data_IF_126407084797
#
_entry.id   IF_126407084797
#
_cell.length_a   1.000
_cell.length_b   1.000
_cell.length_c   1.000
_cell.angle_alpha   90.00
_cell.angle_beta   90.00
_cell.angle_gamma   90.00
#
_symmetry.space_group_name_H-M   'P 1'
#
loop_
_entity.id
_entity.type
_entity.pdbx_description
1 polymer ?
#
# COMPACT_ATOMS: atom_id res chain seq x y z
N UNK A 1 15.85 31.94 4.44
CA UNK A 1 16.21 30.52 4.19
C UNK A 1 16.52 29.72 5.05
N UNK A 2 17.51 30.12 5.37
CA UNK A 2 18.24 29.33 6.77
C UNK A 2 18.03 28.98 7.82
N UNK A 3 16.34 29.89 8.34
CA UNK A 3 16.13 29.68 9.64
C UNK A 3 14.42 28.38 9.22
N UNK A 4 13.86 28.88 7.86
CA UNK A 4 13.20 27.31 7.45
C UNK A 4 13.45 25.72 6.96
N UNK A 5 15.36 26.42 6.88
CA UNK A 5 15.78 24.77 6.88
C UNK A 5 15.69 24.11 8.33
N UNK A 6 16.33 24.71 9.26
CA UNK A 6 16.30 24.37 10.52
C UNK A 6 15.20 23.63 11.02
N UNK A 7 13.76 23.96 10.45
CA UNK A 7 12.93 23.21 10.74
C UNK A 7 12.57 21.57 10.10
N UNK A 8 12.84 22.08 8.73
CA UNK A 8 12.58 20.65 8.15
C UNK A 8 12.75 19.74 8.41
N UNK A 9 11.80 18.56 8.76
CA UNK A 9 11.72 17.02 8.99
C UNK A 9 11.76 16.05 7.99
N UNK A 10 11.37 16.53 6.75
CA UNK A 10 11.72 15.33 6.01
C UNK A 10 12.02 16.41 4.38
N UNK A 11 12.61 15.42 3.68
CA UNK A 11 13.35 15.36 2.34
C UNK A 11 12.44 14.76 1.55
N UNK A 12 13.05 14.98 0.19
CA UNK A 12 12.45 13.95 -1.37
C UNK A 12 13.90 13.97 -1.74
N UNK A 13 13.87 12.70 -1.85
CA UNK A 13 15.21 11.96 -2.36
C UNK A 13 15.06 11.49 -3.46
N UNK A 14 16.03 11.80 -4.96
CA UNK A 14 15.53 11.21 -6.08
C UNK A 14 15.58 9.67 -6.11
N UNK A 15 15.24 8.45 -6.50
CA UNK A 15 15.03 6.77 -6.58
C UNK A 15 15.68 7.10 -8.20
N UNK A 16 14.42 7.08 -8.95
CA UNK A 16 14.62 6.75 -10.40
C UNK A 16 14.34 8.25 -11.00
N UNK A 17 15.30 8.37 -11.70
CA UNK A 17 14.84 9.72 -12.62
C UNK A 17 14.39 9.67 -14.17
N UNK A 18 12.93 10.34 -14.15
CA UNK A 18 12.58 10.66 -15.52
C UNK A 18 12.23 9.48 -16.27
N UNK A 19 11.17 8.95 -16.24
CA UNK A 19 10.05 8.48 -17.21
C UNK A 19 9.78 9.09 -18.14
N UNK A 20 10.20 9.05 -19.38
CA UNK A 20 9.74 9.65 -20.52
C UNK A 20 8.18 9.97 -20.37
N UNK A 21 7.72 11.08 -21.27
CA UNK A 21 6.60 10.92 -21.84
C UNK A 21 5.66 10.08 -22.21
N UNK A 22 4.52 9.78 -21.37
CA UNK A 22 3.40 8.37 -22.17
C UNK A 22 3.88 7.20 -21.37
N UNK A 23 4.84 7.37 -20.46
CA UNK A 23 5.13 6.59 -19.57
C UNK A 23 4.48 6.63 -18.10
N UNK A 24 3.16 6.23 -17.72
CA UNK A 24 2.85 6.70 -16.09
C UNK A 24 3.07 5.60 -15.28
N UNK A 25 3.70 6.31 -14.32
CA UNK A 25 4.33 5.34 -12.70
C UNK A 25 2.87 5.15 -12.06
N UNK A 26 2.45 3.71 -12.05
CA UNK A 26 1.38 3.64 -11.47
C UNK A 26 1.43 3.41 -9.55
N UNK A 27 2.82 2.28 -9.26
CA UNK A 27 2.76 1.68 -8.16
C UNK A 27 4.42 1.64 -8.26
N UNK A 28 5.03 1.59 -7.03
CA UNK A 28 6.54 1.06 -6.58
C UNK A 28 6.54 0.31 -5.18
N UNK A 29 7.78 -0.50 -5.26
CA UNK A 29 8.02 -0.96 -3.99
C UNK A 29 9.34 -1.32 -3.75
N UNK A 30 10.29 -1.80 -2.72
CA UNK A 30 11.52 -2.26 -2.66
C UNK A 30 11.35 -2.91 -1.89
N UNK A 31 12.65 -4.14 -2.37
CA UNK A 31 13.08 -5.14 -1.47
C UNK A 31 15.00 -5.04 -1.30
N UNK A 32 15.28 -6.09 -0.34
CA UNK A 32 16.95 -6.15 -0.38
C UNK A 32 16.86 -4.71 0.74
N UNK A 33 16.74 -4.19 1.93
CA UNK A 33 17.16 -2.98 2.66
C UNK A 33 16.93 -1.81 1.82
N UNK A 34 15.92 -1.98 0.40
CA UNK A 34 15.76 -0.48 -0.33
C UNK A 34 16.09 -0.48 -1.24
N UNK A 35 17.68 -1.18 -1.58
CA UNK A 35 18.43 -1.19 -2.45
C UNK A 35 18.00 -1.45 -3.85
N UNK A 36 17.28 -2.49 -4.03
CA UNK A 36 16.78 -2.82 -4.88
C UNK A 36 14.96 -2.06 -5.10
N UNK A 37 14.50 -1.36 -5.88
CA UNK A 37 13.37 -1.03 -6.43
C UNK A 37 12.44 -1.46 -8.08
N UNK A 38 10.98 -1.57 -7.77
CA UNK A 38 10.59 -2.29 -8.45
C UNK A 38 9.46 -1.03 -8.92
N UNK A 39 9.25 -0.72 -10.33
CA UNK A 39 8.26 0.51 -10.37
C UNK A 39 7.20 -0.14 -11.42
N UNK A 40 5.85 -0.21 -11.18
CA UNK A 40 4.81 -0.40 -12.16
C UNK A 40 4.33 0.51 -13.09
N UNK A 41 4.09 0.15 -13.97
CA UNK A 41 3.50 1.57 -15.25
C UNK A 41 2.56 0.86 -16.09
N UNK A 42 2.05 1.97 -16.95
CA UNK A 42 1.76 1.80 -17.98
C UNK A 42 2.26 0.92 -19.14
N UNK A 43 3.49 0.58 -19.01
CA UNK A 43 4.21 -0.58 -20.09
C UNK A 43 4.40 -1.52 -19.06
N UNK A 44 4.64 -1.84 -18.43
CA UNK A 44 4.52 -3.43 -17.66
C UNK A 44 5.75 -2.49 -16.65
N UNK A 45 6.59 -3.85 -15.77
CA UNK A 45 7.46 -3.82 -14.83
C UNK A 45 8.70 -3.48 -14.69
N UNK A 46 9.30 -2.63 -14.47
CA UNK A 46 10.79 -2.24 -14.46
C UNK A 46 11.28 -2.40 -13.19
N UNK A 47 12.27 -2.99 -13.12
CA UNK A 47 13.31 -3.41 -11.90
C UNK A 47 14.44 -2.33 -12.12
N UNK A 48 15.53 -1.95 -10.94
CA UNK A 48 16.36 -1.13 -10.91
C UNK A 48 17.06 -0.74 -9.02
N UNK A 49 18.41 0.09 -9.59
CA UNK A 49 18.91 0.08 -8.06
C UNK A 49 18.43 1.42 -7.95
N UNK A 50 18.32 1.97 -6.23
CA UNK A 50 17.94 3.01 -6.26
C UNK A 50 18.70 4.31 -5.85
N UNK A 51 18.55 5.10 -6.37
CA UNK A 51 19.45 6.16 -6.83
C UNK A 51 20.63 6.28 -8.21
N UNK A 52 20.26 5.25 -9.28
CA UNK A 52 20.97 4.79 -10.14
C UNK A 52 19.88 4.65 -11.47
N UNK A 53 19.27 5.71 -12.05
CA UNK A 53 19.10 5.96 -13.05
C UNK A 53 18.87 5.05 -14.27
N UNK A 54 19.76 5.03 -14.30
CA UNK A 54 20.42 4.30 -15.83
C UNK A 54 20.33 2.50 -15.78
N UNK A 55 20.01 2.15 -14.51
CA UNK A 55 19.83 0.80 -14.21
C UNK A 55 18.30 0.28 -13.99
N UNK A 56 17.37 1.21 -14.38
CA UNK A 56 16.24 0.70 -14.49
C UNK A 56 16.20 -0.02 -15.93
N UNK A 57 15.07 -1.17 -16.01
CA UNK A 57 15.04 -2.32 -16.92
C UNK A 57 14.03 -2.54 -16.62
N UNK A 58 13.37 -2.78 -18.14
CA UNK A 58 11.94 -3.18 -18.03
C UNK A 58 11.94 -4.52 -18.33
N UNK A 59 11.13 -5.23 -17.55
CA UNK A 59 11.20 -6.68 -17.54
C UNK A 59 10.01 -7.30 -18.66
N UNK A 60 10.37 -7.33 -19.81
CA UNK A 60 9.87 -7.28 -20.85
C UNK A 60 9.57 -9.11 -21.14
N UNK A 61 10.01 -9.87 -20.43
CA UNK A 61 9.78 -11.56 -20.46
C UNK A 61 8.30 -11.69 -19.13
N UNK A 62 7.69 -10.84 -18.68
CA UNK A 62 6.53 -11.28 -17.48
C UNK A 62 5.83 -10.69 -18.90
N UNK A 63 5.85 -9.77 -19.98
CA UNK A 63 4.60 -9.65 -20.94
C UNK A 63 3.01 -8.99 -20.34
N UNK A 64 3.46 -8.10 -19.33
CA UNK A 64 1.98 -7.44 -18.25
C UNK A 64 2.46 -6.21 -19.65
N UNK A 65 1.25 -5.70 -19.86
CA UNK A 65 0.92 -3.95 -20.47
C UNK A 65 0.52 -3.27 -19.78
N UNK A 66 -0.07 -3.17 -18.56
CA UNK A 66 -0.01 -2.51 -17.30
C UNK A 66 -0.15 -2.55 -15.84
N UNK A 67 0.63 -2.33 -15.57
CA UNK A 67 0.64 -2.40 -13.86
C UNK A 67 0.13 -1.83 -12.44
N UNK A 68 -0.87 -1.84 -12.28
CA UNK A 68 -1.78 -1.43 -11.19
C UNK A 68 -1.03 -1.10 -10.04
N UNK A 69 -0.89 -1.78 -9.28
CA UNK A 69 -0.59 -2.36 -7.94
C UNK A 69 0.82 -3.37 -8.20
N UNK A 70 2.02 -3.17 -6.74
CA UNK A 70 2.82 -3.99 -6.44
C UNK A 70 2.82 -4.02 -4.98
N UNK A 71 3.19 -5.50 -4.36
CA UNK A 71 3.69 -5.52 -3.17
C UNK A 71 4.59 -6.53 -3.50
N UNK A 72 5.56 -6.76 -2.36
CA UNK A 72 6.83 -7.32 -2.11
C UNK A 72 6.51 -7.89 -0.66
N UNK A 73 6.49 -9.48 -0.79
CA UNK A 73 6.70 -9.92 0.61
C UNK A 73 8.00 -10.83 0.94
N UNK A 74 9.05 -9.92 1.22
CA UNK A 74 10.67 -11.09 1.12
C UNK A 74 10.53 -12.47 2.09
N UNK A 75 9.72 -12.13 3.31
CA UNK A 75 9.36 -13.37 3.61
C UNK A 75 8.84 -14.89 3.00
N UNK A 76 7.93 -14.06 2.51
CA UNK A 76 7.54 -15.08 1.59
C UNK A 76 8.19 -15.29 0.23
N UNK A 77 9.12 -14.07 -0.11
CA UNK A 77 9.84 -14.97 -0.92
C UNK A 77 9.04 -14.60 -2.39
N UNK A 78 8.07 -13.57 -2.40
CA UNK A 78 6.71 -13.38 -3.26
C UNK A 78 6.80 -11.88 -3.49
N UNK A 79 6.68 -11.29 -5.49
CA UNK A 79 6.03 -10.48 -5.40
C UNK A 79 3.99 -10.72 -6.40
N UNK A 80 3.46 -9.68 -5.45
CA UNK A 80 2.33 -9.81 -6.02
C UNK A 80 1.94 -8.52 -6.89
N UNK A 81 1.37 -8.69 -7.76
CA UNK A 81 0.86 -7.79 -8.40
C UNK A 81 -0.80 -7.27 -9.25
N UNK A 82 -1.27 -6.54 -9.25
CA UNK A 82 -2.16 -6.23 -10.38
C UNK A 82 -1.82 -5.86 -11.79
N UNK A 83 -2.31 -6.55 -12.62
CA UNK A 83 -1.56 -5.97 -14.11
C UNK A 83 -2.78 -6.44 -15.04
N UNK A 84 -2.82 -6.00 -16.18
CA UNK A 84 -3.46 -5.74 -17.88
C UNK A 84 -4.87 -5.83 -17.74
N UNK A 85 -5.46 -5.41 -18.49
CA UNK A 85 -6.55 -4.81 -18.54
C UNK A 85 -7.97 -5.91 -17.92
N UNK A 86 -7.59 -6.38 -17.39
CA UNK A 86 -8.75 -7.05 -16.48
C UNK A 86 -8.55 -7.39 -15.21
N UNK A 87 -7.63 -6.78 -14.78
CA UNK A 87 -6.66 -6.19 -13.46
C UNK A 87 -6.78 -7.53 -13.05
N UNK A 88 -5.81 -8.54 -13.32
CA UNK A 88 -5.57 -9.65 -12.78
C UNK A 88 -4.59 -9.66 -11.81
N UNK A 89 -4.57 -10.18 -10.48
CA UNK A 89 -4.12 -10.67 -9.25
C UNK A 89 -2.94 -11.84 -9.95
N UNK A 90 -1.60 -11.59 -10.31
CA UNK A 90 -0.79 -12.31 -10.11
C UNK A 90 0.17 -12.13 -8.97
N UNK A 91 0.95 -13.13 -8.59
CA UNK A 91 1.86 -13.54 -7.79
C UNK A 91 2.96 -14.53 -8.15
N UNK A 92 4.40 -13.96 -8.48
CA UNK A 92 5.75 -14.33 -8.64
C UNK A 92 6.79 -14.66 -8.05
N UNK A 93 7.19 -15.61 -8.03
CA UNK A 93 8.55 -15.82 -7.02
C UNK A 93 9.44 -15.02 -6.81
N UNK A 94 9.75 -13.99 -6.30
CA UNK A 94 10.93 -12.80 -6.32
C UNK A 94 12.06 -13.34 -7.06
N UNK A 95 13.18 -14.56 -6.57
CA UNK A 95 14.03 -14.98 -7.20
C UNK A 95 13.74 -15.46 -8.46
N UNK A 96 12.61 -15.65 -8.88
CA UNK A 96 12.66 -16.15 -10.71
C UNK A 96 12.67 -14.76 -11.52
N UNK A 97 11.75 -13.79 -10.73
CA UNK A 97 11.74 -12.44 -11.20
C UNK A 97 13.60 -11.93 -11.83
N UNK A 98 14.13 -11.91 -10.67
CA UNK A 98 15.63 -11.38 -10.76
C UNK A 98 16.61 -11.90 -11.83
N UNK A 99 16.38 -13.71 -11.59
CA UNK A 99 16.92 -14.52 -12.68
C UNK A 99 16.78 -14.35 -14.07
N UNK A 100 15.26 -14.19 -14.67
CA UNK A 100 14.59 -14.08 -15.82
C UNK A 100 15.51 -12.70 -16.83
N UNK A 101 16.22 -11.34 -15.97
CA UNK A 101 16.33 -10.84 -16.40
C UNK A 101 18.02 -10.73 -17.69
N UNK A 102 18.28 -12.38 -17.22
CA UNK A 102 19.77 -11.98 -18.45
C UNK A 102 19.24 -12.74 -19.46
N UNK A 103 18.83 -13.76 -19.23
CA UNK A 103 18.89 -14.89 -20.79
C UNK A 103 17.51 -15.87 -21.23
N UNK A 104 16.26 -15.56 -20.60
CA UNK A 104 14.85 -16.19 -20.76
C UNK A 104 14.57 -15.99 -22.18
N UNK A 105 14.63 -16.58 -23.25
CA UNK A 105 13.68 -16.25 -24.60
C UNK A 105 12.42 -16.89 -24.05
N UNK A 106 11.95 -17.59 -23.23
CA UNK A 106 10.40 -17.63 -22.64
C UNK A 106 10.08 -17.17 -21.50
N UNK A 107 9.03 -16.09 -21.65
CA UNK A 107 8.43 -15.45 -20.81
C UNK A 107 7.86 -16.37 -19.37
N UNK A 108 7.80 -16.23 -18.12
CA UNK A 108 7.62 -16.51 -17.06
C UNK A 108 6.24 -16.79 -16.99
N UNK A 109 5.12 -17.71 -17.82
CA UNK A 109 3.63 -17.75 -17.81
C UNK A 109 3.36 -18.17 -16.09
N UNK A 110 2.77 -17.13 -15.78
CA UNK A 110 1.82 -16.92 -14.42
C UNK A 110 0.33 -17.00 -14.80
N UNK A 111 -0.37 -18.34 -14.20
CA UNK A 111 -2.04 -17.75 -14.04
C UNK A 111 -2.14 -16.70 -13.12
N UNK A 112 -3.32 -16.13 -13.28
CA UNK A 112 -4.00 -15.27 -12.30
C UNK A 112 -4.53 -16.41 -10.70
N UNK A 113 -4.10 -15.38 -10.03
CA UNK A 113 -4.64 -15.86 -8.79
C UNK A 113 -6.27 -15.20 -8.33
N UNK A 114 -6.70 -14.35 -8.94
CA UNK A 114 -7.79 -13.85 -8.98
C UNK A 114 -7.81 -12.82 -10.07
N UNK A 115 -9.11 -12.77 -10.83
CA UNK A 115 -9.61 -11.74 -11.55
C UNK A 115 -10.08 -10.49 -11.56
N UNK A 116 -10.13 -9.22 -11.98
CA UNK A 116 -11.09 -8.23 -11.86
C UNK A 116 -10.69 -7.72 -10.48
N UNK A 117 -10.26 -7.75 -10.33
CA UNK A 117 -8.86 -7.42 -8.34
C UNK A 117 -9.39 -5.60 -8.50
N UNK A 118 -10.05 -4.91 -7.40
CA UNK A 118 -10.01 -3.95 -7.35
C UNK A 118 -8.41 -3.07 -6.65
N UNK A 119 -8.19 -3.90 -5.72
CA UNK A 119 -6.96 -3.72 -5.11
C UNK A 119 -6.39 -5.12 -4.01
N UNK A 120 -5.32 -5.26 -3.33
CA UNK A 120 -4.45 -6.45 -2.81
C UNK A 120 -4.08 -5.68 -1.40
N UNK A 121 -3.67 -6.66 -0.56
CA UNK A 121 -3.02 -6.14 0.66
C UNK A 121 -1.86 -7.84 0.95
N UNK A 122 -0.79 -7.71 1.48
CA UNK A 122 -0.37 -9.33 2.28
C UNK A 122 -0.59 -8.21 3.73
N UNK A 123 -0.74 -9.34 4.35
CA UNK A 123 -1.29 -8.99 6.22
C UNK A 123 -0.65 -10.03 6.89
N UNK A 124 -1.62 -10.22 8.34
CA UNK A 124 -1.48 -11.44 9.21
C UNK A 124 -2.40 -11.12 9.61
N UNK A 125 -3.22 -13.05 10.03
CA UNK A 125 -4.08 -13.66 10.67
C UNK A 125 -3.58 -14.38 11.62
N UNK A 126 -3.55 -14.21 12.98
CA UNK A 126 -3.23 -15.03 13.97
C UNK A 126 -1.71 -15.99 13.56
N UNK A 127 -1.01 -14.65 13.44
CA UNK A 127 0.38 -14.70 12.97
C UNK A 127 0.70 -15.66 11.89
N UNK A 128 -0.14 -16.01 10.98
CA UNK A 128 -0.33 -16.60 9.75
C UNK A 128 -0.41 -15.05 8.94
N UNK A 129 0.74 -15.22 7.36
CA UNK A 129 0.79 -14.33 6.22
C UNK A 129 0.02 -14.98 5.40
N UNK A 130 -0.88 -13.72 5.06
CA UNK A 130 -2.27 -14.16 4.19
C UNK A 130 -2.15 -13.11 2.99
N UNK A 131 -2.75 -13.18 2.06
CA UNK A 131 -3.11 -11.93 1.16
C UNK A 131 -4.23 -12.04 0.70
N UNK A 132 -5.13 -10.95 1.01
CA UNK A 132 -6.27 -10.16 0.87
C UNK A 132 -6.69 -9.92 -0.51
N UNK A 133 -7.17 -10.41 -1.29
CA UNK A 133 -7.46 -9.45 -2.96
C UNK A 133 -9.19 -9.04 -3.00
N UNK A 134 -9.41 -7.55 -2.74
CA UNK A 134 -10.19 -7.21 -2.69
C UNK A 134 -11.32 -7.15 -4.36
N UNK A 135 -12.21 -7.01 -4.62
CA UNK A 135 -12.69 -6.94 -5.57
C UNK A 135 -14.62 -6.02 -5.41
N UNK A 136 -14.31 -4.78 -5.85
CA UNK A 136 -15.58 -3.72 -4.85
C UNK A 136 -15.92 -3.62 -6.67
N UNK A 137 -17.44 -3.35 -6.73
CA UNK A 137 -18.01 -2.93 -7.76
C UNK A 137 -18.96 -1.54 -7.03
N UNK A 138 -18.46 -0.71 -7.72
CA UNK A 138 -19.50 0.73 -7.65
C UNK A 138 -20.92 0.24 -7.75
N UNK A 139 -20.92 -0.25 -9.36
CA UNK A 139 -22.90 -0.56 -9.42
C UNK A 139 -23.32 -1.08 -8.64
N UNK A 140 -22.91 -2.43 -7.97
CA UNK A 140 -23.79 -3.16 -7.00
C UNK A 140 -23.56 -2.63 -5.65
N UNK A 141 -22.53 -1.49 -5.37
CA UNK A 141 -22.30 -1.12 -3.87
C UNK A 141 -21.70 -2.70 -3.33
N UNK A 142 -21.04 -3.36 -3.29
CA UNK A 142 -20.66 -4.60 -3.12
C UNK A 142 -19.29 -4.47 -2.87
N UNK A 143 -18.60 -5.49 -1.57
CA UNK A 143 -16.89 -5.59 -2.12
C UNK A 143 -17.27 -7.40 -1.33
N UNK A 144 -16.72 -8.06 -2.64
CA UNK A 144 -16.05 -8.88 -1.94
C UNK A 144 -14.69 -9.31 -1.44
N UNK A 145 -14.22 -9.92 -0.60
CA UNK A 145 -12.85 -10.36 -0.17
C UNK A 145 -12.47 -11.62 0.03
N UNK A 146 -11.09 -11.79 -0.88
CA UNK A 146 -11.31 -13.52 -0.79
C UNK A 146 -9.21 -13.34 0.33
N UNK A 147 -9.56 -14.39 0.97
CA UNK A 147 -8.33 -14.26 1.90
C UNK A 147 -7.69 -15.38 1.30
N UNK A 148 -6.39 -15.45 0.89
CA UNK A 148 -5.60 -16.49 0.61
C UNK A 148 -4.56 -16.73 1.85
N UNK A 149 -4.25 -18.35 1.82
CA UNK A 149 -2.69 -18.57 2.64
C UNK A 149 -1.99 -19.26 1.80
N UNK A 150 -0.51 -18.98 1.95
CA UNK A 150 0.32 -19.90 1.27
C UNK A 150 0.24 -21.73 1.57
N UNK A 151 0.44 -22.35 0.29
CA UNK A 151 0.14 -23.80 0.37
C UNK A 151 1.87 -24.13 0.87
N UNK A 152 2.03 -24.27 1.73
CA UNK A 152 3.56 -25.29 2.51
C UNK A 152 3.41 -26.26 2.12
N UNK A 153 4.46 -27.07 1.39
CA UNK A 153 3.97 -28.32 0.32
C UNK A 153 5.12 -28.71 1.43
N UNK A 154 5.22 -29.61 2.35
CA UNK A 154 6.20 -29.85 3.89
C UNK A 154 7.37 -30.99 2.89
N UNK A 155 7.22 -31.44 2.04
CA UNK A 155 8.39 -31.90 1.25
C UNK A 155 9.10 -31.87 0.48
N UNK A 156 9.22 -29.98 0.59
CA UNK A 156 10.19 -29.46 -0.17
C UNK A 156 11.49 -29.27 0.79
N UNK A 157 11.56 -29.47 2.03
CA UNK A 157 12.68 -28.86 2.84
C UNK A 157 13.44 -29.67 2.74
N UNK A 158 14.27 -30.59 1.96
CA UNK A 158 15.11 -31.91 2.21
C UNK A 158 15.68 -31.58 0.56
N UNK A 159 16.23 -30.07 -0.04
CA UNK A 159 17.46 -30.59 -1.04
C UNK A 159 17.87 -28.85 -1.04
N UNK A 160 18.89 -28.43 -1.21
CA UNK A 160 19.80 -27.91 -1.27
C UNK A 160 20.63 -28.42 -2.33
N UNK A 161 19.87 -28.26 -3.33
CA UNK A 161 20.82 -28.78 -4.83
C UNK A 161 19.89 -29.37 -5.77
N UNK A 162 20.11 -28.36 -6.71
CA UNK A 162 19.36 -28.34 -8.44
C UNK A 162 17.68 -28.48 -8.56
N UNK A 163 17.33 -27.40 -8.62
CA UNK A 163 15.87 -27.28 -9.34
C UNK A 163 16.15 -27.25 -11.04
N UNK A 164 16.57 -28.40 -11.91
CA UNK A 164 15.54 -28.15 -12.98
C UNK A 164 14.50 -28.52 -12.80
N UNK A 165 13.59 -28.11 -12.66
CA UNK A 165 12.14 -28.54 -13.09
C UNK A 165 11.61 -27.61 -14.29
N UNK A 166 11.93 -28.85 -15.47
CA UNK A 166 10.92 -29.06 -16.56
C UNK A 166 9.73 -29.01 -15.60
N UNK A 167 8.64 -28.08 -16.08
CA UNK A 167 6.88 -28.19 -16.07
C UNK A 167 6.91 -27.37 -15.04
N UNK A 168 6.35 -25.89 -15.14
CA UNK A 168 5.76 -25.15 -14.70
C UNK A 168 4.75 -25.64 -13.88
N UNK A 169 5.08 -25.59 -11.95
CA UNK A 169 4.03 -25.44 -11.44
C UNK A 169 3.28 -24.28 -11.51
N UNK A 170 2.02 -23.94 -11.69
CA UNK A 170 1.63 -22.83 -11.63
C UNK A 170 1.58 -21.78 -10.33
N UNK A 171 2.01 -21.27 -9.93
CA UNK A 171 2.29 -20.27 -8.94
C UNK A 171 0.80 -19.81 -7.91
N UNK A 172 -0.39 -19.78 -8.91
CA UNK A 172 -1.46 -19.96 -8.14
C UNK A 172 -1.86 -20.70 -7.19
N UNK A 173 -1.64 -22.12 -7.74
CA UNK A 173 -1.57 -23.29 -7.27
C UNK A 173 -1.07 -23.52 -5.88
N UNK A 174 0.05 -22.45 -5.05
CA UNK A 174 0.62 -22.21 -4.15
C UNK A 174 0.22 -21.52 -3.16
N UNK A 175 -0.84 -20.83 -3.40
CA UNK A 175 -2.02 -20.04 -2.79
C UNK A 175 -3.30 -20.79 -2.89
N UNK A 176 -4.13 -20.81 -1.48
CA UNK A 176 -5.43 -21.20 -1.07
C UNK A 176 -6.06 -20.42 -0.49
N UNK A 177 -7.41 -20.31 -1.29
CA UNK A 177 -8.25 -19.37 -0.92
C UNK A 177 -9.17 -19.78 0.66
N UNK A 178 -9.10 -19.51 1.54
CA UNK A 178 -9.45 -20.03 3.12
C UNK A 178 -10.68 -19.81 3.40
N UNK A 179 -10.94 -18.25 3.22
CA UNK A 179 -12.16 -17.42 3.50
C UNK A 179 -12.80 -16.57 2.55
N UNK A 180 -13.74 -15.96 2.37
CA UNK A 180 -14.24 -15.10 1.54
C UNK A 180 -15.60 -14.54 2.41
N UNK A 181 -15.40 -13.14 2.36
CA UNK A 181 -16.26 -12.17 3.30
C UNK A 181 -16.59 -11.25 2.06
N UNK A 182 -18.34 -10.79 2.96
CA UNK A 182 -18.52 -9.95 1.70
C UNK A 182 -18.96 -8.95 2.47
N UNK A 183 -19.25 -7.56 1.82
CA UNK A 183 -19.61 -6.23 2.42
C UNK A 183 -20.72 -5.47 1.63
N UNK A 184 -21.52 -5.05 2.08
CA UNK A 184 -23.09 -4.60 1.00
C UNK A 184 -22.51 -2.91 0.94
N UNK A 185 -20.84 -2.69 0.80
CA UNK A 185 -20.67 -1.35 0.31
C UNK A 185 -19.61 -1.37 -0.36
N UNK A 186 -19.38 -0.17 -1.06
CA UNK A 186 -17.76 0.05 -2.07
C UNK A 186 -16.98 -0.16 -1.21
N UNK A 187 -15.71 -0.50 -0.95
CA UNK A 187 -14.65 -0.52 -0.25
C UNK A 187 -13.36 0.00 -0.85
N UNK A 188 -12.35 0.59 -0.42
CA UNK A 188 -11.00 1.77 -0.43
C UNK A 188 -10.28 0.90 0.18
N UNK A 189 -10.09 0.47 0.97
CA UNK A 189 -8.87 0.31 1.99
C UNK A 189 -9.07 -0.88 2.63
N UNK A 190 -8.14 -1.69 3.51
CA UNK A 190 -7.80 -2.74 4.21
C UNK A 190 -6.91 -2.78 4.99
N UNK A 191 -7.20 -2.99 6.17
CA UNK A 191 -6.27 -3.07 7.46
C UNK A 191 -6.62 -4.25 8.38
N UNK A 192 -5.28 -4.77 8.46
CA UNK A 192 -5.01 -5.75 9.30
C UNK A 192 -4.94 -5.51 11.47
N UNK A 193 -6.11 -6.35 11.89
CA UNK A 193 -5.91 -6.67 13.16
C UNK A 193 -5.77 -7.79 13.42
N UNK A 194 -5.31 -8.32 14.50
CA UNK A 194 -4.63 -9.52 15.22
C UNK A 194 -5.55 -10.51 14.85
N UNK A 195 -6.70 -10.67 14.70
CA UNK A 195 -7.67 -11.83 14.70
C UNK A 195 -8.82 -11.20 13.44
N UNK A 196 -8.86 -9.80 12.83
CA UNK A 196 -9.74 -9.45 12.62
C UNK A 196 -9.28 -8.35 10.85
N UNK A 197 -10.25 -8.07 10.01
CA UNK A 197 -9.94 -7.51 9.31
C UNK A 197 -10.21 -5.92 9.41
N UNK A 198 -10.14 -4.98 9.17
CA UNK A 198 -10.81 -3.23 9.45
C UNK A 198 -10.98 -3.31 8.21
N UNK A 199 -12.11 -2.61 7.16
CA UNK A 199 -12.08 -2.38 6.03
C UNK A 199 -12.97 -0.80 5.70
N UNK A 200 -11.96 0.57 5.02
CA UNK A 200 -12.86 1.20 4.80
C UNK A 200 -13.49 1.12 3.62
N UNK A 201 -14.95 1.76 4.06
CA UNK A 201 -15.89 1.64 2.74
C UNK A 201 -16.40 2.90 3.40
N UNK A 202 -17.77 3.26 1.91
CA UNK A 202 -18.71 4.74 1.58
C UNK A 202 -19.58 4.87 3.06
N UNK A 203 -19.48 3.38 4.07
CA UNK A 203 -19.95 3.77 5.26
C UNK A 203 -18.97 3.90 6.46
N UNK A 204 -17.93 3.90 6.15
CA UNK A 204 -16.84 4.57 7.40
C UNK A 204 -16.09 3.22 7.40
N UNK A 205 -15.51 3.12 8.53
CA UNK A 205 -14.62 1.31 8.43
C UNK A 205 -15.38 0.35 9.87
N UNK A 206 -15.40 -0.74 8.92
CA UNK A 206 -16.33 -1.71 9.31
C UNK A 206 -15.16 -2.45 9.74
N UNK A 207 -15.55 -3.51 10.91
CA UNK A 207 -14.86 -4.65 11.18
C UNK A 207 -15.44 -6.03 10.98
N UNK A 208 -14.70 -6.73 9.97
CA UNK A 208 -14.85 -8.47 9.55
C UNK A 208 -14.19 -9.14 10.82
N UNK A 209 -14.83 -10.01 11.41
CA UNK A 209 -14.06 -10.98 12.36
C UNK A 209 -14.14 -12.17 11.48
N UNK A 210 -13.03 -12.73 11.21
CA UNK A 210 -13.07 -13.56 10.25
C UNK A 210 -12.96 -15.15 10.68
N UNK A 211 -13.27 -15.75 12.19
CA UNK A 211 -13.54 -16.50 12.37
C UNK A 211 -14.86 -16.85 12.52
N UNK A 212 -16.44 -15.51 12.66
CA UNK A 212 -17.17 -15.75 12.78
C UNK A 212 -18.16 -15.26 11.35
N UNK A 213 -17.17 -14.92 10.51
CA UNK A 213 -17.85 -14.08 9.61
C UNK A 213 -18.66 -13.02 9.37
N UNK A 214 -18.59 -12.56 10.76
CA UNK A 214 -19.68 -11.14 11.72
C UNK A 214 -18.93 -9.67 10.63
N UNK A 215 -19.84 -8.94 10.20
CA UNK A 215 -19.21 -7.43 10.15
C UNK A 215 -20.04 -6.32 11.40
N UNK A 216 -19.22 -5.70 11.58
CA UNK A 216 -19.67 -4.99 12.58
C UNK A 216 -19.21 -3.37 12.34
N UNK A 217 -19.65 -2.20 12.31
CA UNK A 217 -19.18 -0.78 13.05
C UNK A 217 -17.57 -0.73 13.33
N UNK A 218 -16.45 -0.45 13.02
CA UNK A 218 -16.01 0.05 14.08
C UNK A 218 -16.00 1.25 14.95
N UNK A 219 -16.96 2.57 15.02
CA UNK A 219 -16.96 2.97 15.46
C UNK A 219 -18.33 2.81 16.64
N UNK A 220 -18.55 3.08 18.24
CA UNK A 220 -19.42 2.76 18.20
C UNK A 220 -20.41 3.47 18.36
N UNK A 221 -21.63 3.40 18.07
CA UNK A 221 -22.74 4.20 17.55
C UNK A 221 -23.20 4.71 18.77
N UNK A 222 -23.54 4.57 19.86
CA UNK A 222 -23.92 5.07 21.49
C UNK A 222 -22.63 6.24 21.87
N UNK A 223 -21.17 6.25 21.11
CA UNK A 223 -20.76 7.73 21.46
C UNK A 223 -21.35 8.82 20.80
N UNK A 224 -22.16 9.59 21.68
CA UNK A 224 -22.29 10.85 20.67
C UNK A 224 -21.10 12.04 20.55
N UNK A 225 -20.09 11.52 21.04
CA UNK A 225 -18.77 12.15 20.74
C UNK A 225 -18.54 12.23 19.28
N UNK A 226 -19.32 11.44 18.47
CA UNK A 226 -18.92 10.77 17.17
C UNK A 226 -20.09 11.41 16.17
N UNK A 227 -20.75 12.01 16.87
CA UNK A 227 -21.99 12.54 15.80
C UNK A 227 -21.94 13.39 14.69
N UNK A 228 -20.04 14.12 14.57
CA UNK A 228 -20.02 15.03 13.33
C UNK A 228 -19.66 13.58 12.28
N UNK A 229 -19.25 12.74 12.14
CA UNK A 229 -19.46 11.61 11.78
C UNK A 229 -20.49 10.67 11.19
N UNK A 230 -21.11 10.48 12.00
CA UNK A 230 -22.34 9.34 12.10
C UNK A 230 -23.72 9.81 11.55
N UNK A 231 -23.34 11.01 11.33
CA UNK A 231 -24.32 11.95 10.93
C UNK A 231 -24.24 11.89 9.05
N UNK A 232 -23.26 11.84 8.52
CA UNK A 232 -22.95 11.72 7.10
C UNK A 232 -23.46 10.94 6.44
N UNK A 233 -24.20 10.97 4.94
CA UNK A 233 -24.88 10.00 4.26
C UNK A 233 -23.55 8.88 3.74
N UNK A 234 -22.18 9.77 3.61
CA UNK A 234 -20.97 8.93 2.99
C UNK A 234 -19.92 9.58 4.00
N UNK A 235 -18.67 9.21 3.91
CA UNK A 235 -17.75 8.58 4.62
C UNK A 235 -16.23 8.09 3.69
N UNK A 236 -15.48 9.05 3.72
CA UNK A 236 -14.17 8.57 2.95
C UNK A 236 -13.07 7.52 3.61
N UNK A 237 -12.69 7.15 4.27
CA UNK A 237 -12.22 6.24 5.44
C UNK A 237 -11.08 5.96 4.39
N UNK A 238 -9.85 6.03 5.04
CA UNK A 238 -8.91 6.08 3.97
C UNK A 238 -7.55 5.57 4.25
N UNK A 239 -7.06 5.56 5.61
CA UNK A 239 -6.28 4.87 6.48
C UNK A 239 -6.38 4.40 7.65
N UNK A 240 -5.66 3.39 8.97
CA UNK A 240 -6.46 2.99 9.84
C UNK A 240 -4.81 3.15 10.34
N UNK A 241 -4.10 3.90 11.66
CA UNK A 241 -3.13 2.94 12.30
C UNK A 241 -3.37 3.15 13.77
N UNK A 242 -2.55 2.23 13.87
CA UNK A 242 -2.43 1.49 15.38
C UNK A 242 -1.14 2.62 16.31
N UNK A 243 -1.66 3.33 16.86
CA UNK A 243 -0.42 3.97 17.72
C UNK A 243 -0.09 2.80 18.96
N UNK A 244 1.14 3.35 20.01
CA UNK A 244 1.81 2.59 20.84
C UNK A 244 0.74 2.51 22.11
N UNK A 245 0.04 3.28 22.35
CA UNK A 245 -1.07 3.09 23.68
C UNK A 245 -2.32 2.01 23.31
N UNK A 246 -2.06 1.67 22.32
CA UNK A 246 -3.68 0.93 21.90
C UNK A 246 -4.55 1.62 20.92
N UNK A 247 -4.49 2.49 21.06
CA UNK A 247 -5.66 3.46 19.78
C UNK A 247 -5.13 3.12 18.59
N UNK A 248 -6.36 3.85 17.68
CA UNK A 248 -5.96 4.02 16.89
C UNK A 248 -6.49 5.11 15.78
N UNK A 249 -6.01 5.85 14.88
CA UNK A 249 -5.49 6.63 14.22
C UNK A 249 -6.13 6.88 13.64
N UNK A 250 -7.85 7.22 12.87
CA UNK A 250 -8.58 7.05 11.68
C UNK A 250 -8.42 8.47 11.28
N UNK A 251 -7.84 7.88 9.58
CA UNK A 251 -7.52 8.75 8.68
C UNK A 251 -8.74 9.05 7.66
N UNK A 252 -9.82 9.91 7.50
CA UNK A 252 -10.04 10.37 6.63
C UNK A 252 -10.06 11.30 5.22
N UNK A 253 -10.26 11.74 4.45
CA UNK A 253 -9.99 12.69 3.54
C UNK A 253 -10.37 14.17 3.87
N UNK A 254 -10.83 14.53 4.77
CA UNK A 254 -10.97 15.16 5.70
C UNK A 254 -10.40 15.66 6.72
N UNK A 255 -10.52 15.04 7.43
CA UNK A 255 -10.14 14.88 9.22
C UNK A 255 -8.97 13.18 9.88
N UNK A 256 -8.57 13.68 10.62
CA UNK A 256 -8.26 12.40 11.60
C UNK A 256 -8.89 12.15 13.08
N UNK A 257 -9.04 11.59 13.54
CA UNK A 257 -9.01 11.44 15.29
C UNK A 257 -8.75 10.20 15.44
N UNK A 258 -8.92 10.02 16.81
CA UNK A 258 -7.74 9.03 17.32
C UNK A 258 -9.68 8.35 18.28
N UNK A 259 -9.45 6.82 18.03
CA UNK A 259 -10.71 5.88 19.01
C UNK A 259 -9.85 4.98 19.63
N UNK A 260 -10.13 4.65 20.75
CA UNK A 260 -10.23 3.36 21.61
C UNK A 260 -10.58 2.28 21.02
N UNK A 261 -10.44 0.95 21.48
CA UNK A 261 -10.24 -0.37 20.95
C UNK A 261 -12.13 -0.76 21.35
N UNK A 262 -12.69 0.02 21.29
CA UNK A 262 -14.33 -0.04 21.46
C UNK A 262 -14.86 0.96 20.81
N UNK A 263 -14.34 1.62 20.02
CA UNK A 263 -14.48 2.51 18.60
C UNK A 263 -14.93 3.26 19.57
N UNK A 264 -14.73 4.06 20.83
CA UNK A 264 -15.20 5.29 20.96
C UNK A 264 -13.93 6.45 20.79
N UNK A 265 -14.86 7.31 20.98
CA UNK A 265 -13.60 8.67 20.62
C UNK A 265 -12.63 8.74 21.56
N UNK A 266 -11.16 8.48 21.35
CA UNK A 266 -10.28 8.92 22.31
C UNK A 266 -9.64 10.70 22.71
N UNK A 267 -9.59 11.39 23.29
CA UNK A 267 -9.23 12.49 22.62
C UNK A 267 -10.08 13.40 22.19
N UNK A 268 -11.14 13.92 23.17
CA UNK A 268 -12.17 14.58 22.52
C UNK A 268 -11.84 15.93 21.90
N UNK A 269 -10.92 16.22 22.49
CA UNK A 269 -10.50 18.01 21.70
C UNK A 269 -9.21 17.97 20.41
N UNK A 270 -9.15 16.61 20.17
CA UNK A 270 -7.66 16.41 19.74
C UNK A 270 -8.38 15.86 17.89
N UNK A 271 -8.09 16.79 17.02
CA UNK A 271 -8.53 16.33 15.52
C UNK A 271 -7.66 17.25 14.63
N UNK A 272 -7.11 16.53 13.31
CA UNK A 272 -6.91 16.97 12.60
C UNK A 272 -7.52 17.57 11.32
N UNK A 273 -7.51 18.53 10.98
CA UNK A 273 -8.44 18.32 9.61
C UNK A 273 -7.45 19.01 8.27
N UNK A 274 -7.56 18.41 7.19
CA UNK A 274 -6.55 18.50 6.06
C UNK A 274 -6.41 19.92 5.73
N UNK A 275 -5.55 20.21 5.03
CA UNK A 275 -5.62 21.75 4.12
C UNK A 275 -6.05 21.23 2.80
N UNK A 276 -5.66 20.16 2.28
CA UNK A 276 -5.83 19.64 0.93
C UNK A 276 -7.06 18.15 1.52
N UNK A 277 -7.25 17.61 0.17
CA UNK A 277 -8.07 16.20 -0.13
C UNK A 277 -7.04 15.26 -0.03
N UNK A 278 -6.50 14.56 0.76
CA UNK A 278 -5.51 13.82 1.23
C UNK A 278 -5.53 12.24 0.24
N UNK A 279 -4.99 11.49 -0.43
CA UNK A 279 -5.71 10.57 -1.41
C UNK A 279 -4.76 9.37 -0.45
N UNK A 280 -3.80 9.60 0.20
CA UNK A 280 -3.15 8.47 1.29
C UNK A 280 -2.42 8.98 2.30
N UNK A 281 -2.26 8.10 3.11
CA UNK A 281 -1.48 8.57 4.48
C UNK A 281 -0.10 7.69 4.14
N UNK A 282 1.09 8.27 5.00
CA UNK A 282 1.96 7.50 5.81
C UNK A 282 2.15 8.14 7.24
N UNK A 283 2.20 6.73 8.16
CA UNK A 283 2.72 7.25 9.26
C UNK A 283 4.12 6.46 9.62
N UNK A 284 4.87 7.86 10.74
CA UNK A 284 6.07 7.22 10.67
C UNK A 284 6.62 8.32 12.10
N UNK A 285 5.74 7.19 13.13
CA UNK A 285 5.69 7.91 14.76
C UNK A 285 6.99 8.94 15.14
N UNK A 286 6.86 10.04 15.70
CA UNK A 286 5.59 11.07 15.78
C UNK A 286 4.67 11.69 14.66
N UNK A 287 5.06 11.16 13.30
CA UNK A 287 4.62 11.85 12.27
C UNK A 287 3.63 11.28 11.18
N UNK A 288 2.56 11.83 10.95
CA UNK A 288 1.88 11.60 9.61
C UNK A 288 2.26 12.47 8.60
N UNK A 289 2.40 11.87 7.19
CA UNK A 289 2.51 12.19 6.17
C UNK A 289 1.47 12.06 5.53
N UNK A 290 0.46 13.09 4.73
CA UNK A 290 -0.57 13.27 3.88
C UNK A 290 -0.56 13.76 2.92
N UNK A 291 -0.91 12.85 1.92
CA UNK A 291 -0.35 13.19 0.69
C UNK A 291 -1.97 13.47 -0.59
N UNK A 292 -1.72 15.13 -0.93
CA UNK A 292 -2.47 15.57 -1.95
C UNK A 292 -1.86 15.45 -3.16
N UNK A 293 -2.70 15.47 -4.34
CA UNK A 293 -1.99 16.04 -5.32
C UNK A 293 -0.95 16.98 -5.64
N UNK A 294 -1.07 18.15 -5.42
CA UNK A 294 -0.07 19.18 -5.21
C UNK A 294 0.74 19.16 -4.24
N UNK A 295 1.04 18.55 -2.70
CA UNK A 295 1.73 19.02 -1.79
C UNK A 295 1.21 17.73 -0.58
N UNK A 296 2.43 17.68 0.29
CA UNK A 296 2.30 16.93 1.42
C UNK A 296 2.47 17.45 2.40
N UNK A 297 1.44 17.57 3.53
CA UNK A 297 1.10 17.81 4.64
C UNK A 297 2.12 16.87 5.76
N UNK A 298 2.67 17.05 6.70
CA UNK A 298 3.70 16.60 7.57
C UNK A 298 2.53 17.29 8.80
N UNK A 299 2.20 16.25 9.38
CA UNK A 299 1.65 16.85 10.97
C UNK A 299 2.20 15.93 12.54
N UNK A 300 2.50 16.68 13.33
CA UNK A 300 3.44 16.12 14.52
C UNK A 300 1.70 15.44 15.43
N UNK A 301 1.50 14.07 15.51
CA UNK A 301 0.29 13.38 15.85
C UNK A 301 -0.02 13.69 17.77
N UNK A 302 1.23 13.85 17.96
CA UNK A 302 0.53 13.88 19.44
C UNK A 302 0.15 15.57 20.03
N UNK A 303 0.28 16.60 19.10
CA UNK A 303 0.25 17.96 19.19
C UNK A 303 -1.09 18.36 18.05
N UNK A 304 -1.08 17.73 17.13
CA UNK A 304 -2.47 18.20 16.04
C UNK A 304 -1.54 19.05 15.20
N UNK A 305 -0.41 19.60 15.34
CA UNK A 305 -0.01 20.37 14.96
C UNK A 305 0.84 20.56 13.18
N UNK A 306 0.56 21.23 12.31
CA UNK A 306 1.19 20.87 11.10
C UNK A 306 2.72 21.51 11.58
N UNK A 307 3.53 20.35 10.77
CA UNK A 307 5.33 20.96 11.15
C UNK A 307 6.20 20.86 9.88
N UNK A 308 5.24 21.08 8.88
CA UNK A 308 5.99 20.42 7.54
C UNK A 308 5.07 20.79 6.06
N UNK A 309 5.02 21.64 5.24
CA UNK A 309 4.45 21.44 3.78
C UNK A 309 5.52 21.02 2.84
N UNK A 310 5.62 20.02 1.97
CA UNK A 310 6.15 19.85 1.18
C UNK A 310 5.62 19.97 -0.04
N UNK A 311 5.58 20.97 -0.82
CA UNK A 311 5.41 21.30 -2.26
C UNK A 311 6.13 19.99 -3.18
N UNK A 312 5.37 19.57 -4.30
CA UNK A 312 5.54 18.85 -5.32
C UNK A 312 4.89 19.35 -6.57
N UNK A 313 3.71 19.33 -6.74
CA UNK A 313 3.23 18.98 -7.76
C UNK A 313 2.62 17.59 -8.66
N UNK A 314 1.26 17.42 -8.67
CA UNK A 314 1.16 16.11 -9.27
C UNK A 314 1.67 14.57 -8.51
N UNK A 315 1.50 14.80 -7.21
CA UNK A 315 2.02 13.76 -6.37
C UNK A 315 1.17 12.96 -5.90
N UNK A 316 1.73 10.94 -6.06
CA UNK A 316 0.54 10.08 -5.34
C UNK A 316 1.68 9.70 -4.92
N UNK A 317 1.56 9.12 -3.67
CA UNK A 317 2.33 7.98 -3.25
C UNK A 317 2.05 6.52 -3.62
N UNK A 318 3.45 5.58 -4.11
CA UNK A 318 3.34 4.76 -4.62
C UNK A 318 3.50 3.33 -4.13
N UNK A 319 3.49 3.42 -2.77
CA UNK A 319 3.57 1.91 -1.66
C UNK A 319 2.58 2.69 -0.53
N UNK A 320 1.49 2.81 -0.74
CA UNK A 320 0.63 3.31 0.47
C UNK A 320 0.48 2.23 1.18
N UNK A 321 0.39 1.04 1.26
CA UNK A 321 -0.28 0.19 2.54
C UNK A 321 1.62 -0.31 3.16
N UNK A 322 2.30 -0.17 2.30
CA UNK A 322 3.71 -0.62 3.00
C UNK A 322 4.09 0.46 4.29
N UNK A 323 4.61 -0.14 5.33
CA UNK A 323 4.95 0.42 6.46
C UNK A 323 6.64 0.37 5.96
N UNK A 324 7.10 1.66 6.89
CA UNK A 324 8.78 2.31 6.38
C UNK A 324 9.06 2.24 4.71
N UNK A 325 8.11 2.58 3.52
CA UNK A 325 8.37 2.45 2.18
C UNK A 325 7.66 4.21 1.70
N UNK A 326 8.17 4.85 1.86
CA UNK A 326 7.75 5.89 1.37
C UNK A 326 8.35 6.70 0.07
N UNK A 327 7.59 5.93 -0.77
CA UNK A 327 7.60 6.25 -1.90
C UNK A 327 6.65 7.25 -2.80
N UNK A 328 7.30 8.15 -3.74
CA UNK A 328 5.59 8.87 -4.62
C UNK A 328 6.57 9.18 -5.82
N UNK A 329 5.64 9.52 -6.58
CA UNK A 329 5.62 10.04 -7.62
C UNK A 329 5.26 11.64 -7.99
N UNK A 330 5.99 12.50 -8.82
CA UNK A 330 5.93 13.35 -8.88
C UNK A 330 6.22 13.97 -10.37
N UNK A 331 5.47 14.99 -11.19
CA UNK A 331 5.79 15.52 -12.16
C UNK A 331 5.72 17.03 -12.43
N UNK A 332 6.77 17.56 -12.10
CA UNK A 332 7.08 19.07 -12.18
C UNK A 332 6.11 19.84 -13.23
N UNK A 333 6.02 21.02 -13.33
CA UNK A 333 4.80 21.33 -14.19
C UNK A 333 5.20 21.93 -15.07
N UNK A 334 6.77 22.07 -15.20
CA UNK A 334 6.87 22.18 -16.83
C UNK A 334 7.25 21.09 -17.79
N UNK A 335 7.03 19.88 -17.10
CA UNK A 335 7.76 18.53 -17.62
C UNK A 335 6.64 17.56 -17.68
N UNK A 336 6.80 16.87 -18.71
CA UNK A 336 5.39 15.36 -18.99
C UNK A 336 6.38 14.31 -18.63
N UNK A 337 7.58 14.58 -17.77
CA UNK A 337 8.57 13.18 -17.51
C UNK A 337 7.79 12.94 -15.98
N UNK A 338 7.82 12.22 -15.52
CA UNK A 338 7.74 11.50 -13.75
C UNK A 338 9.30 11.27 -13.32
N UNK A 339 8.82 11.63 -12.18
CA UNK A 339 10.19 11.41 -11.19
C UNK A 339 9.84 10.19 -9.83
N UNK A 340 10.34 9.63 -9.70
CA UNK A 340 10.35 8.72 -8.48
C UNK A 340 11.26 9.18 -7.62
N UNK A 341 10.30 9.57 -6.24
CA UNK A 341 11.30 10.16 -5.25
C UNK A 341 11.11 9.17 -3.77
N UNK A 342 12.13 9.21 -2.83
CA UNK A 342 11.82 8.69 -0.95
C UNK A 342 11.35 9.95 -0.63
N UNK A 343 10.42 9.87 0.25
CA UNK A 343 10.24 11.18 1.24
C UNK A 343 11.46 10.66 2.51
N UNK A 344 12.43 10.93 3.54
CA UNK A 344 12.96 10.36 4.08
C UNK A 344 13.20 11.05 4.94
N UNK A 345 13.06 11.15 6.43
CA UNK A 345 13.39 11.98 7.97
C UNK A 345 14.70 12.22 8.15
N UNK A 346 14.71 13.76 8.38
CA UNK A 346 16.02 14.37 8.26
C UNK A 346 16.53 14.09 9.77
N UNK A 347 16.83 12.88 9.91
CA UNK A 347 17.61 13.05 11.77
C UNK A 347 18.45 14.66 11.80
N UNK A 348 17.65 14.74 12.73
CA UNK A 348 18.64 16.10 13.41
C UNK A 348 19.77 15.67 13.61
N UNK A 349 21.36 16.05 12.70
CA UNK A 349 22.51 16.51 13.07
C UNK A 349 22.61 17.42 14.53
N UNK A 350 23.18 16.17 15.25
CA UNK A 350 23.72 16.84 16.29
C UNK A 350 24.52 18.44 15.93
N UNK A 351 24.46 18.86 16.13
CA UNK A 351 25.41 20.61 16.48
C UNK A 351 26.56 20.16 16.70
N UNK A 352 27.59 20.14 15.80
CA UNK A 352 29.28 19.89 16.06
C UNK A 352 29.44 21.23 16.87
#
# INVERSE_FOLDING_TARGET
LELMERFRKFEMVPVACMFPPGIRVNTADVYDQGRAVVIGTDRGLYLGVAGKPTSFQLLSHLRHDRVFQIEIHERLNVLAMIADKDRNLYVYPLDQLMTATTNSKHGVKVKPLHTHVSFFRFGQYQEMDILCSVKSTTLSNQTIIHVYKPVMNAQKTRTFGRFLSIGGESTADSWKCIKECYIAAESTSLHFLRSRLCVGCSRGFEIVDLATMNTQSLLDPADTSLSFINKRDTTHPIALFRVQDGRFLLCYDEFAFYVNRNGQRAQANWMIHWAGTPTSFKFEYPYILAFDSQFIEVYHVETATIVQVIITGNCMSLSPNKPNVNLCVTAPSHTQSQEVLRIQHILARDPI
#
